data_IF_736180976762
#
_entry.id   IF_736180976762
#
_cell.length_a   1.000
_cell.length_b   1.000
_cell.length_c   1.000
_cell.angle_alpha   90.00
_cell.angle_beta   90.00
_cell.angle_gamma   90.00
#
_symmetry.space_group_name_H-M   'P 1'
#
loop_
_entity.id
_entity.type
_entity.pdbx_description
1 polymer ?
#
# COMPACT_ATOMS: atom_id res chain seq x y z
N UNK A 1 -1.01 -21.21 -8.61
CA UNK A 1 -0.34 -20.04 -9.29
C UNK A 1 -1.34 -18.86 -8.52
N UNK A 2 -0.70 -17.76 -8.06
CA UNK A 2 -1.68 -16.52 -7.43
C UNK A 2 -2.14 -15.73 -8.95
N UNK A 3 -3.45 -15.67 -8.93
CA UNK A 3 -3.72 -14.55 -10.20
C UNK A 3 -2.69 -13.24 -10.00
N UNK A 4 -2.27 -12.62 -10.86
CA UNK A 4 -2.08 -11.64 -10.59
C UNK A 4 -3.27 -10.57 -10.87
N UNK A 5 -3.31 -9.20 -9.78
CA UNK A 5 -4.57 -8.35 -9.90
C UNK A 5 -4.69 -7.91 -10.87
N UNK A 6 -5.85 -7.68 -11.02
CA UNK A 6 -7.00 -7.42 -11.99
C UNK A 6 -7.04 -5.93 -12.17
N UNK A 7 -6.59 -4.89 -12.78
CA UNK A 7 -6.59 -3.64 -12.83
C UNK A 7 -8.02 -3.65 -13.50
N UNK A 8 -8.65 -2.32 -13.18
CA UNK A 8 -9.46 -1.84 -14.00
C UNK A 8 -8.78 -0.56 -14.80
N UNK A 9 -9.19 -1.47 -15.99
CA UNK A 9 -8.31 -0.28 -17.19
C UNK A 9 -8.64 1.29 -16.98
N UNK A 10 -10.26 1.11 -16.84
CA UNK A 10 -11.03 2.22 -16.80
C UNK A 10 -10.91 3.52 -16.19
N UNK A 11 -10.63 3.07 -15.14
CA UNK A 11 -10.15 3.80 -14.00
C UNK A 11 -8.78 3.80 -13.62
N UNK A 12 -7.57 4.16 -14.90
CA UNK A 12 -6.33 4.07 -14.33
C UNK A 12 -5.61 5.35 -13.75
N UNK A 13 -6.64 5.94 -13.19
CA UNK A 13 -5.64 7.59 -12.34
C UNK A 13 -6.20 7.05 -10.90
N UNK A 14 -6.58 5.91 -10.72
CA UNK A 14 -6.79 5.36 -9.08
C UNK A 14 -5.56 3.91 -9.15
N UNK A 15 -5.30 3.59 -9.77
CA UNK A 15 -4.78 2.19 -10.08
C UNK A 15 -3.29 2.39 -9.10
N UNK A 16 -3.27 2.50 -7.93
CA UNK A 16 -2.33 2.38 -7.04
C UNK A 16 -0.95 1.10 -7.54
N UNK A 17 -1.85 -0.11 -7.43
CA UNK A 17 -0.75 -0.78 -7.90
C UNK A 17 -0.01 -0.85 -9.12
N UNK A 18 -0.75 -0.22 -10.33
CA UNK A 18 0.55 0.49 -11.26
C UNK A 18 1.44 1.55 -10.92
N UNK A 19 0.86 2.34 -10.25
CA UNK A 19 1.75 3.23 -9.27
C UNK A 19 2.78 2.81 -8.87
N UNK A 20 2.57 1.82 -7.65
CA UNK A 20 3.75 0.97 -6.89
C UNK A 20 4.76 0.38 -7.75
N UNK A 21 4.45 -0.28 -8.84
CA UNK A 21 5.07 -0.63 -10.14
C UNK A 21 5.99 0.09 -10.92
N UNK A 22 5.66 1.18 -11.26
CA UNK A 22 6.35 2.21 -12.06
C UNK A 22 7.31 2.83 -10.43
N UNK A 23 6.80 2.78 -9.09
CA UNK A 23 8.22 3.30 -8.40
C UNK A 23 9.02 2.23 -8.28
N UNK A 24 8.87 1.34 -7.94
CA UNK A 24 9.90 0.32 -8.47
C UNK A 24 10.75 0.22 -9.48
N UNK A 25 9.97 0.73 -10.36
CA UNK A 25 10.87 0.25 -11.70
C UNK A 25 12.17 1.68 -11.58
N UNK A 26 11.18 3.02 -10.91
CA UNK A 26 12.25 4.09 -10.97
C UNK A 26 13.56 3.89 -9.85
N UNK A 27 12.99 3.01 -8.64
CA UNK A 27 14.21 2.78 -7.30
C UNK A 27 14.87 1.77 -8.29
N UNK A 28 15.06 0.85 -9.22
CA UNK A 28 15.78 0.06 -10.11
C UNK A 28 16.36 0.86 -10.95
N UNK A 29 16.15 1.56 -11.67
CA UNK A 29 17.22 2.95 -12.43
C UNK A 29 18.02 3.55 -12.01
N UNK A 30 17.03 4.22 -10.22
CA UNK A 30 18.10 4.67 -9.39
C UNK A 30 19.30 4.03 -8.90
N UNK A 31 19.15 2.81 -8.82
CA UNK A 31 20.06 1.85 -8.38
C UNK A 31 21.22 1.26 -9.19
N UNK A 32 20.83 0.77 -10.00
CA UNK A 32 21.29 1.04 -11.31
C UNK A 32 22.30 2.05 -11.79
N UNK A 33 21.92 3.27 -11.62
CA UNK A 33 22.68 4.14 -12.35
C UNK A 33 23.95 4.32 -11.10
N UNK A 34 23.97 4.54 -9.52
CA UNK A 34 24.75 4.22 -8.84
C UNK A 34 25.66 2.87 -8.86
N UNK A 35 25.33 2.17 -9.98
CA UNK A 35 26.22 0.59 -9.81
C UNK A 35 27.82 1.18 -10.19
N UNK A 36 28.91 1.00 -9.84
CA UNK A 36 29.95 0.87 -10.39
C UNK A 36 30.27 0.36 -11.42
N UNK A 37 29.34 -0.45 -11.92
CA UNK A 37 29.74 -1.87 -12.63
C UNK A 37 30.41 -0.75 -13.83
N UNK A 38 31.43 -1.33 -15.03
CA UNK A 38 31.91 -0.73 -16.29
C UNK A 38 30.72 -1.42 -17.03
N UNK A 39 30.41 -2.40 -17.11
CA UNK A 39 29.81 -2.94 -18.15
C UNK A 39 28.05 -2.66 -17.87
N UNK A 40 27.80 -1.92 -17.14
CA UNK A 40 26.81 -0.69 -17.17
C UNK A 40 26.98 0.54 -17.45
N UNK A 41 27.80 0.97 -16.75
CA UNK A 41 27.90 2.29 -17.92
C UNK A 41 28.56 2.17 -19.17
N UNK A 42 28.81 1.01 -19.99
CA UNK A 42 28.43 0.77 -21.62
C UNK A 42 27.35 0.77 -22.16
N UNK A 43 26.68 0.19 -21.19
CA UNK A 43 25.13 -0.24 -21.64
C UNK A 43 23.75 1.04 -20.95
N UNK A 44 24.67 1.79 -20.71
CA UNK A 44 23.66 3.22 -19.97
C UNK A 44 22.95 4.09 -20.94
N UNK A 45 21.41 3.30 -20.61
CA UNK A 45 20.45 4.05 -21.48
C UNK A 45 20.83 5.63 -22.23
N UNK A 46 20.65 5.61 -23.29
CA UNK A 46 20.81 7.55 -23.64
C UNK A 46 20.10 8.20 -23.48
N UNK A 47 19.22 7.69 -22.95
CA UNK A 47 17.71 8.34 -22.16
C UNK A 47 17.48 8.06 -20.56
N UNK A 48 18.07 8.52 -19.70
CA UNK A 48 17.51 8.78 -18.24
C UNK A 48 16.49 8.90 -18.10
N UNK A 49 15.54 7.80 -17.75
CA UNK A 49 14.24 8.41 -17.24
C UNK A 49 14.19 9.49 -16.54
N UNK A 50 13.97 10.03 -16.66
CA UNK A 50 13.21 11.68 -16.46
C UNK A 50 13.10 11.73 -14.80
N UNK A 51 12.42 10.38 -14.06
CA UNK A 51 12.19 10.10 -12.81
C UNK A 51 13.52 10.12 -11.89
N UNK A 52 14.25 9.54 -12.47
CA UNK A 52 15.58 9.05 -11.91
C UNK A 52 16.58 10.16 -11.48
N UNK A 53 16.82 11.97 -11.64
CA UNK A 53 17.05 13.19 -11.61
C UNK A 53 15.99 13.51 -11.10
N UNK A 54 14.87 13.83 -11.39
CA UNK A 54 13.63 14.80 -10.80
C UNK A 54 13.26 15.70 -11.82
N UNK A 55 14.21 15.51 -13.27
CA UNK A 55 13.76 16.53 -14.25
C UNK A 55 12.34 16.71 -14.24
N UNK A 56 11.46 15.59 -14.46
CA UNK A 56 10.63 15.37 -14.80
C UNK A 56 8.95 16.47 -14.35
N UNK A 57 9.19 16.55 -12.90
CA UNK A 57 8.59 17.70 -12.34
C UNK A 57 9.01 19.22 -12.31
N UNK A 58 10.70 19.80 -12.58
CA UNK A 58 11.07 21.05 -12.91
C UNK A 58 10.72 21.29 -14.13
N UNK A 59 9.91 20.55 -15.05
CA UNK A 59 9.88 21.02 -16.34
C UNK A 59 8.93 21.50 -16.05
N UNK A 60 7.67 21.76 -15.38
CA UNK A 60 6.59 22.71 -14.80
C UNK A 60 6.70 23.99 -13.88
N UNK A 61 8.27 24.45 -14.06
CA UNK A 61 8.70 25.73 -13.24
C UNK A 61 9.97 25.81 -14.16
N UNK A 62 10.12 25.81 -15.14
CA UNK A 62 11.35 25.91 -16.40
C UNK A 62 11.86 27.19 -15.64
N UNK A 63 11.51 28.41 -15.18
CA UNK A 63 12.49 29.56 -14.84
C UNK A 63 12.76 29.33 -13.34
N UNK A 64 12.33 28.30 -12.88
CA UNK A 64 12.81 28.45 -11.17
C UNK A 64 14.28 27.90 -10.88
N UNK A 65 14.90 28.74 -10.53
CA UNK A 65 16.38 28.32 -10.48
C UNK A 65 17.06 27.60 -9.35
N UNK A 66 16.27 27.29 -8.24
CA UNK A 66 16.40 26.76 -7.31
C UNK A 66 15.81 24.79 -7.90
N UNK A 67 14.68 25.01 -8.52
CA UNK A 67 14.57 23.56 -9.04
C UNK A 67 15.49 23.24 -10.23
N UNK A 68 15.90 23.68 -10.67
CA UNK A 68 17.04 23.74 -11.88
C UNK A 68 18.30 22.92 -10.56
N UNK A 69 18.34 23.71 -9.75
CA UNK A 69 19.73 23.43 -8.82
C UNK A 69 19.71 22.39 -8.27
N UNK A 70 18.30 21.47 -8.25
CA UNK A 70 18.27 20.70 -7.61
C UNK A 70 17.90 19.01 -8.10
N UNK A 71 17.71 19.47 -9.66
CA UNK A 71 17.72 18.43 -10.56
C UNK A 71 18.70 18.20 -10.82
N UNK A 72 20.11 19.47 -11.29
CA UNK A 72 21.33 18.84 -10.90
C UNK A 72 22.16 18.12 -9.93
N UNK A 73 21.72 18.65 -8.82
CA UNK A 73 22.24 17.53 -7.81
C UNK A 73 21.86 15.80 -7.99
N UNK A 74 20.42 15.85 -7.92
CA UNK A 74 19.43 14.54 -8.36
C UNK A 74 20.37 13.79 -9.31
N UNK A 75 21.26 14.57 -10.67
CA UNK A 75 21.54 13.77 -11.41
C UNK A 75 22.97 13.41 -11.33
N UNK A 76 24.00 13.84 -10.76
CA UNK A 76 25.01 13.48 -9.64
C UNK A 76 24.79 12.16 -8.81
N UNK A 77 23.48 12.66 -7.92
CA UNK A 77 23.05 11.48 -6.35
C UNK A 77 21.61 11.17 -6.43
N UNK A 78 21.06 10.85 -7.87
CA UNK A 78 19.58 10.27 -8.02
C UNK A 78 19.15 9.78 -6.32
N UNK A 79 19.73 9.05 -5.24
CA UNK A 79 19.59 8.53 -3.74
C UNK A 79 19.54 9.44 -3.14
N UNK A 80 19.67 10.95 -3.24
CA UNK A 80 20.14 11.69 -2.44
C UNK A 80 17.90 12.67 -1.67
N UNK A 81 17.81 12.11 -0.70
CA UNK A 81 16.03 11.72 0.01
C UNK A 81 16.29 13.04 -0.02
N UNK A 82 17.13 14.06 0.95
CA UNK A 82 16.82 15.55 1.30
C UNK A 82 16.09 16.38 -0.30
N UNK A 83 17.02 16.27 -1.10
CA UNK A 83 17.12 17.45 -2.50
C UNK A 83 15.93 16.95 -3.05
N UNK A 84 15.80 15.42 -3.38
CA UNK A 84 14.28 14.95 -3.94
C UNK A 84 13.16 15.34 -3.22
N UNK A 85 13.04 15.80 -1.62
CA UNK A 85 11.51 16.15 -1.42
C UNK A 85 11.91 17.64 -1.23
N UNK A 86 12.95 18.50 -1.50
CA UNK A 86 12.85 19.98 -1.81
C UNK A 86 12.94 20.31 -3.08
N UNK A 87 13.00 19.16 -3.88
CA UNK A 87 12.85 19.83 -5.57
C UNK A 87 10.80 19.70 -4.96
N UNK A 88 10.07 18.15 -4.61
CA UNK A 88 8.94 17.84 -4.62
C UNK A 88 8.20 19.30 -3.99
N UNK A 89 8.77 20.04 -3.17
CA UNK A 89 8.43 21.34 -2.04
C UNK A 89 7.96 22.78 -2.88
N UNK A 90 9.33 22.43 -3.73
CA UNK A 90 9.42 23.89 -4.91
C UNK A 90 9.09 23.67 -5.57
N UNK A 91 8.35 22.79 -6.91
CA UNK A 91 7.61 22.85 -7.35
C UNK A 91 5.85 22.81 -7.12
N UNK A 92 5.59 22.07 -6.08
CA UNK A 92 4.17 22.49 -5.85
C UNK A 92 3.85 23.42 -5.14
N UNK A 93 5.31 24.08 -4.48
CA UNK A 93 5.11 25.75 -3.98
C UNK A 93 4.93 26.67 -5.17
N UNK A 94 5.00 26.23 -6.14
CA UNK A 94 5.25 27.53 -7.34
C UNK A 94 3.96 27.76 -7.78
N UNK A 95 2.75 26.46 -7.81
CA UNK A 95 1.74 27.23 -8.62
C UNK A 95 0.86 26.11 -8.20
N UNK A 96 -0.28 26.28 -7.98
CA UNK A 96 -1.41 25.28 -7.42
C UNK A 96 -2.09 25.30 -8.92
N UNK A 97 -1.39 25.37 -9.85
CA UNK A 97 -2.22 25.02 -11.38
C UNK A 97 -1.71 24.40 -12.03
N UNK A 98 -0.65 23.30 -11.65
CA UNK A 98 0.08 22.15 -12.00
C UNK A 98 -1.10 20.83 -12.99
N UNK A 99 -0.54 20.39 -13.73
CA UNK A 99 -1.72 19.29 -14.78
C UNK A 99 -1.71 18.29 -14.05
N UNK A 100 -2.53 17.20 -13.88
CA UNK A 100 -2.43 16.07 -13.41
C UNK A 100 -1.79 15.26 -13.13
N UNK A 101 -1.30 15.13 -14.27
CA UNK A 101 0.15 14.59 -14.87
C UNK A 101 1.12 14.79 -14.21
N UNK A 102 1.38 16.47 -13.77
CA UNK A 102 2.70 16.94 -12.87
C UNK A 102 2.65 16.59 -11.74
N UNK A 103 1.10 16.39 -11.53
CA UNK A 103 0.84 15.97 -9.56
C UNK A 103 0.84 14.74 -9.56
N UNK A 104 0.32 13.95 -10.21
CA UNK A 104 1.17 12.53 -10.32
C UNK A 104 2.65 12.39 -10.29
N UNK A 105 3.26 13.01 -11.09
CA UNK A 105 4.76 12.93 -11.11
C UNK A 105 5.23 13.59 -9.96
N UNK A 106 4.95 14.38 -9.23
CA UNK A 106 5.08 15.30 -7.70
C UNK A 106 4.66 13.92 -6.93
N UNK A 107 4.02 13.18 -6.47
CA UNK A 107 3.45 11.97 -6.16
C UNK A 107 4.51 10.99 -6.08
N UNK A 108 4.96 10.65 -7.24
CA UNK A 108 5.52 9.06 -7.33
C UNK A 108 7.13 9.85 -6.64
N UNK A 109 7.61 11.21 -7.12
CA UNK A 109 9.34 11.88 -7.09
C UNK A 109 8.51 11.61 -5.18
N UNK A 110 7.70 12.03 -4.52
CA UNK A 110 7.86 12.26 -2.92
C UNK A 110 8.16 10.57 -2.34
N UNK A 111 7.68 9.63 -3.03
CA UNK A 111 7.43 8.05 -2.72
C UNK A 111 8.69 7.45 -2.68
N UNK A 112 9.34 8.40 -3.84
CA UNK A 112 10.71 7.32 -4.11
C UNK A 112 11.79 7.23 -3.03
N UNK A 113 11.73 8.13 -2.00
CA UNK A 113 12.90 8.16 -0.75
C UNK A 113 12.07 6.88 0.06
N UNK A 114 11.01 6.81 0.71
CA UNK A 114 10.65 5.44 0.94
C UNK A 114 11.00 3.86 0.51
N UNK A 115 10.77 4.47 -0.82
CA UNK A 115 11.02 2.77 -1.71
C UNK A 115 12.40 2.56 -1.36
N UNK A 116 13.03 3.76 -1.53
CA UNK A 116 14.93 3.77 -1.17
C UNK A 116 14.90 2.75 -0.03
N UNK A 117 14.09 2.75 0.96
CA UNK A 117 14.52 2.78 2.23
C UNK A 117 14.71 3.56 3.53
N UNK A 118 14.70 5.14 2.92
CA UNK A 118 14.84 6.35 4.08
C UNK A 118 13.46 7.04 4.68
N UNK A 119 13.10 6.37 5.55
CA UNK A 119 11.96 6.93 6.07
C UNK A 119 11.98 7.50 7.48
N UNK A 120 11.83 9.13 7.23
CA UNK A 120 11.37 9.84 8.73
C UNK A 120 10.05 10.45 8.84
N UNK A 121 9.79 10.94 9.82
CA UNK A 121 8.46 11.41 9.93
C UNK A 121 8.14 12.98 8.73
N UNK A 122 9.26 13.57 8.72
CA UNK A 122 9.17 14.58 7.28
C UNK A 122 9.20 14.09 6.03
N UNK A 123 9.42 13.47 5.60
CA UNK A 123 9.02 12.54 4.56
C UNK A 123 7.90 11.63 4.52
N UNK A 124 7.48 11.05 5.00
CA UNK A 124 6.22 10.95 5.22
C UNK A 124 5.18 11.80 5.00
N UNK A 125 5.32 12.66 5.67
CA UNK A 125 4.48 13.87 5.73
C UNK A 125 4.31 14.26 3.89
N UNK A 126 5.14 14.97 3.53
CA UNK A 126 5.77 15.51 1.99
C UNK A 126 5.33 14.25 1.19
N UNK A 127 4.91 12.94 1.52
CA UNK A 127 4.29 12.09 0.21
C UNK A 127 2.72 11.94 0.60
N UNK A 128 2.40 12.23 2.01
CA UNK A 128 0.53 12.41 2.14
C UNK A 128 0.08 13.57 1.34
N UNK A 129 0.95 14.77 1.49
CA UNK A 129 0.59 15.79 1.38
C UNK A 129 0.37 15.90 -0.31
N UNK A 130 1.29 15.18 -0.93
CA UNK A 130 1.71 15.20 -2.48
C UNK A 130 0.18 14.17 -3.59
N UNK A 131 0.15 13.16 -2.61
CA UNK A 131 -0.80 12.15 -2.52
C UNK A 131 -1.97 12.83 -2.85
N UNK A 132 -2.23 13.53 -1.22
CA UNK A 132 -3.74 14.21 -1.42
C UNK A 132 -3.92 15.30 -2.53
N UNK A 133 -3.05 16.25 -3.01
CA UNK A 133 -3.22 16.85 -3.70
C UNK A 133 -3.05 16.12 -5.32
N UNK A 134 -2.34 15.13 -5.56
CA UNK A 134 -3.21 14.65 -7.09
C UNK A 134 -4.28 13.95 -6.91
N UNK A 135 -4.94 13.45 -5.93
CA UNK A 135 -6.03 13.11 -5.97
C UNK A 135 -7.38 14.00 -5.50
N UNK A 136 -6.96 15.24 -5.06
CA UNK A 136 -7.85 16.35 -5.14
C UNK A 136 -7.66 17.07 -6.48
N UNK A 137 -6.74 17.12 -7.16
CA UNK A 137 -6.62 17.37 -8.46
C UNK A 137 -7.25 16.78 -9.68
N UNK A 138 -7.48 15.29 -9.06
CA UNK A 138 -8.03 13.76 -9.95
C UNK A 138 -9.96 14.52 -10.21
N UNK A 139 -9.97 14.77 -8.75
CA UNK A 139 -11.51 14.93 -8.41
C UNK A 139 -11.75 16.34 -9.37
N UNK A 140 -10.97 17.16 -9.15
CA UNK A 140 -11.78 18.86 -9.51
C UNK A 140 -11.88 18.61 -11.41
N UNK A 141 -10.43 17.83 -11.76
CA UNK A 141 -10.60 18.03 -13.15
C UNK A 141 -11.66 17.03 -13.66
N UNK A 142 -12.03 16.01 -13.20
CA UNK A 142 -13.50 15.37 -13.51
C UNK A 142 -14.57 15.86 -13.41
N UNK A 143 -14.92 16.85 -12.40
CA UNK A 143 -16.17 17.24 -11.79
C UNK A 143 -15.78 18.57 -13.28
N UNK A 144 -15.27 19.05 -13.31
CA UNK A 144 -15.14 20.21 -14.48
C UNK A 144 -15.13 19.64 -16.20
N UNK A 145 -14.33 18.34 -16.45
CA UNK A 145 -14.68 17.58 -17.71
C UNK A 145 -16.18 17.18 -17.75
N UNK A 146 -16.97 16.63 -16.45
CA UNK A 146 -17.86 16.26 -16.28
C UNK A 146 -19.68 17.55 -16.74
N UNK A 147 -19.30 18.89 -15.97
CA UNK A 147 -20.05 19.81 -16.55
C UNK A 147 -19.81 20.49 -17.53
N UNK A 148 -18.63 20.09 -18.59
CA UNK A 148 -18.06 20.61 -19.64
C UNK A 148 -19.15 19.64 -20.60
N UNK A 149 -19.12 18.22 -20.57
CA UNK A 149 -20.16 17.53 -21.29
C UNK A 149 -21.87 17.40 -21.03
N UNK A 150 -22.29 17.62 -19.47
CA UNK A 150 -23.62 18.17 -19.29
C UNK A 150 -24.25 19.59 -20.71
N UNK A 151 -23.18 20.60 -20.53
CA UNK A 151 -23.27 21.69 -20.91
C UNK A 151 -23.00 21.55 -22.97
N UNK A 152 -22.83 20.49 -22.96
CA UNK A 152 -22.46 20.36 -24.47
C UNK A 152 -23.61 19.30 -24.98
N UNK A 153 -24.35 18.34 -24.58
CA UNK A 153 -25.06 17.90 -24.33
C UNK A 153 -26.87 18.44 -24.76
N UNK A 154 -26.39 19.44 -23.52
CA UNK A 154 -27.99 20.74 -23.29
C UNK A 154 -27.93 21.53 -24.49
N UNK A 155 -26.46 21.64 -25.07
CA UNK A 155 -27.03 23.32 -26.92
C UNK A 155 -26.81 21.76 -27.35
N UNK A 156 -26.94 20.77 -27.52
CA UNK A 156 -27.60 19.72 -28.78
C UNK A 156 -28.80 19.34 -29.15
N UNK A 157 -29.57 19.62 -27.84
CA UNK A 157 -31.27 19.33 -27.44
C UNK A 157 -31.70 20.27 -27.63
N UNK A 158 -32.66 20.02 -28.93
CA UNK A 158 -33.38 21.23 -29.74
C UNK A 158 -34.49 20.42 -28.96
N UNK A 159 -34.84 21.85 -27.94
CA UNK A 159 -36.15 21.75 -27.03
C UNK A 159 -37.71 21.74 -28.13
N UNK A 160 -37.79 21.37 -29.39
CA UNK A 160 -38.76 21.49 -30.31
C UNK A 160 -39.08 19.87 -30.45
N UNK A 161 -40.12 19.59 -29.21
CA UNK A 161 -40.73 18.01 -29.93
C UNK A 161 -39.81 16.97 -30.16
N UNK A 162 -39.40 16.28 -28.61
CA UNK A 162 -38.98 15.00 -28.58
C UNK A 162 -39.79 14.08 -28.12
N UNK A 163 -40.41 13.06 -28.62
CA UNK A 163 -41.75 12.08 -28.03
C UNK A 163 -40.03 10.77 -27.71
N UNK A 164 -39.98 10.42 -26.30
CA UNK A 164 -38.87 9.77 -26.11
C UNK A 164 -38.98 8.17 -26.28
N UNK A 165 -38.55 7.78 -27.88
CA UNK A 165 -38.36 6.33 -27.78
C UNK A 165 -37.22 5.85 -26.89
N UNK A 166 -37.23 5.56 -25.70
CA UNK A 166 -36.50 4.40 -25.07
C UNK A 166 -35.43 3.50 -26.16
N UNK A 167 -34.50 3.51 -26.71
CA UNK A 167 -33.84 2.14 -27.35
C UNK A 167 -31.99 2.90 -27.91
N UNK A 168 -31.39 2.05 -27.44
CA UNK A 168 -29.91 2.45 -27.70
C UNK A 168 -29.31 3.47 -27.96
N UNK A 169 -28.36 3.82 -26.42
CA UNK A 169 -27.05 4.38 -27.09
C UNK A 169 -26.18 3.81 -26.27
N UNK A 170 -24.71 3.30 -26.79
CA UNK A 170 -23.62 3.01 -25.96
C UNK A 170 -22.88 4.04 -26.54
N UNK A 171 -23.41 5.29 -25.55
CA UNK A 171 -22.80 6.65 -25.54
C UNK A 171 -21.42 6.54 -24.95
N UNK A 172 -20.34 6.72 -25.76
CA UNK A 172 -18.92 6.95 -25.07
C UNK A 172 -18.82 7.94 -24.58
N UNK A 173 -19.34 8.92 -24.29
CA UNK A 173 -19.99 10.21 -23.17
C UNK A 173 -20.36 9.81 -21.92
N UNK A 174 -20.92 8.09 -21.96
CA UNK A 174 -21.97 7.82 -20.68
C UNK A 174 -20.56 7.13 -20.08
N UNK A 175 -20.03 6.37 -20.81
CA UNK A 175 -18.93 5.36 -20.08
C UNK A 175 -18.25 5.75 -19.85
N UNK A 176 -17.34 7.13 -20.54
CA UNK A 176 -16.31 8.18 -19.73
C UNK A 176 -16.90 8.51 -18.56
N UNK A 177 -18.35 9.26 -18.11
CA UNK A 177 -18.84 9.56 -17.20
C UNK A 177 -18.79 8.73 -15.77
N UNK A 178 -18.92 7.18 -16.07
CA UNK A 178 -18.65 6.28 -14.98
C UNK A 178 -18.14 6.11 -14.61
N UNK A 179 -16.60 5.90 -15.81
CA UNK A 179 -15.19 5.79 -15.06
C UNK A 179 -15.06 7.38 -14.31
N UNK A 180 -15.11 8.17 -14.30
CA UNK A 180 -14.74 9.65 -14.00
C UNK A 180 -15.76 9.60 -12.69
N UNK A 181 -16.83 9.09 -12.82
CA UNK A 181 -17.69 9.08 -11.16
C UNK A 181 -17.13 8.29 -9.87
N UNK A 182 -16.33 6.94 -10.63
CA UNK A 182 -15.67 5.87 -9.87
C UNK A 182 -14.55 6.39 -9.12
N UNK A 183 -13.37 7.38 -10.12
CA UNK A 183 -12.25 7.66 -10.00
C UNK A 183 -12.55 9.07 -9.17
N UNK A 184 -13.59 9.76 -9.31
CA UNK A 184 -14.21 10.64 -7.93
C UNK A 184 -14.59 10.22 -6.58
N UNK A 185 -14.99 8.82 -6.71
CA UNK A 185 -15.38 8.23 -5.34
C UNK A 185 -14.19 7.44 -4.32
N UNK A 186 -13.71 6.68 -5.29
CA UNK A 186 -12.47 6.32 -4.83
C UNK A 186 -11.50 7.95 -4.73
N UNK A 187 -11.32 8.93 -5.01
CA UNK A 187 -10.49 10.01 -4.84
C UNK A 187 -10.75 10.72 -3.65
N UNK A 188 -12.37 10.59 -3.30
CA UNK A 188 -13.20 11.68 -2.09
C UNK A 188 -12.30 10.57 -0.75
N UNK A 189 -12.81 9.23 -0.34
CA UNK A 189 -12.75 8.33 0.32
C UNK A 189 -10.96 7.83 0.69
N UNK A 190 -10.69 8.45 -0.68
CA UNK A 190 -9.06 8.48 -0.10
C UNK A 190 -8.38 9.34 0.51
N UNK A 191 -8.87 10.92 0.11
CA UNK A 191 -8.49 11.65 0.78
C UNK A 191 -9.04 12.21 2.26
N UNK A 192 -10.19 11.71 2.63
CA UNK A 192 -11.06 11.47 3.74
C UNK A 192 -9.96 10.73 4.93
N UNK A 193 -9.18 10.07 4.64
CA UNK A 193 -8.43 9.25 5.27
C UNK A 193 -6.96 9.69 5.61
N UNK A 194 -6.57 11.33 4.44
CA UNK A 194 -5.34 11.74 4.90
C UNK A 194 -5.18 12.31 6.34
N UNK A 195 -5.91 13.00 6.62
CA UNK A 195 -6.30 13.93 7.88
C UNK A 195 -5.53 12.85 8.70
N UNK A 196 -6.75 11.76 9.06
CA UNK A 196 -5.99 10.59 10.38
C UNK A 196 -4.93 9.83 10.48
N UNK A 197 -4.48 9.82 8.92
CA UNK A 197 -3.00 9.35 8.61
C UNK A 197 -1.62 10.41 8.95
N UNK A 198 -2.05 11.60 8.62
CA UNK A 198 -1.22 12.69 9.35
C UNK A 198 -0.89 12.88 10.29
N UNK A 199 -2.22 12.72 11.12
CA UNK A 199 -2.25 12.87 12.51
C UNK A 199 -1.34 11.67 13.50
N UNK A 200 -1.84 10.85 12.88
CA UNK A 200 -1.13 9.48 13.43
C UNK A 200 0.40 9.33 12.77
N UNK A 201 0.97 10.32 11.73
CA UNK A 201 2.42 9.94 11.74
C UNK A 201 2.85 11.34 12.60
N UNK A 202 2.40 12.36 12.57
CA UNK A 202 2.65 13.45 13.96
C UNK A 202 2.60 12.89 15.01
N UNK A 203 1.94 12.02 15.72
CA UNK A 203 1.89 11.79 16.72
C UNK A 203 2.41 10.63 17.31
N UNK A 204 2.16 10.01 16.92
CA UNK A 204 2.60 8.48 16.62
C UNK A 204 4.04 7.81 15.99
N UNK A 205 4.54 8.20 15.02
CA UNK A 205 6.08 7.82 15.08
C UNK A 205 7.28 9.13 15.73
N UNK A 206 7.93 8.04 16.45
CA UNK A 206 9.12 8.82 17.34
C UNK A 206 10.34 8.31 16.28
N UNK A 207 10.57 7.60 15.49
CA UNK A 207 11.77 6.55 14.72
C UNK A 207 11.57 7.39 13.63
N UNK A 208 13.22 7.41 13.38
CA UNK A 208 13.53 7.01 11.29
C UNK A 208 14.33 5.87 11.52
N UNK A 209 13.84 5.62 10.19
CA UNK A 209 14.74 4.54 9.54
C UNK A 209 15.60 4.80 8.38
N UNK A 210 16.45 4.27 8.49
CA UNK A 210 17.46 4.60 6.74
C UNK A 210 17.74 3.38 6.30
N UNK A 211 17.80 3.62 4.86
CA UNK A 211 18.30 2.38 4.01
C UNK A 211 19.66 1.76 4.18
N UNK A 212 20.70 2.49 4.82
CA UNK A 212 21.89 2.09 5.71
C UNK A 212 21.45 1.10 6.66
N UNK A 213 20.60 1.74 7.70
CA UNK A 213 20.14 0.75 8.53
C UNK A 213 19.79 -0.75 8.52
N UNK A 214 18.86 -0.68 7.25
CA UNK A 214 18.52 -1.92 6.70
C UNK A 214 19.06 -2.13 6.27
N UNK A 215 20.37 -1.98 5.31
CA UNK A 215 21.48 -2.55 4.46
C UNK A 215 22.73 -3.66 5.88
N UNK A 216 23.12 -2.12 6.39
CA UNK A 216 23.97 -3.00 7.51
C UNK A 216 23.42 -4.42 8.10
N UNK A 217 22.04 -4.67 8.33
CA UNK A 217 21.44 -5.77 9.02
C UNK A 217 21.05 -6.68 7.82
N UNK A 218 20.08 -6.51 6.65
CA UNK A 218 20.68 -7.51 5.69
C UNK A 218 21.76 -7.99 5.09
N UNK A 219 22.78 -7.39 4.90
CA UNK A 219 24.19 -7.86 4.44
C UNK A 219 24.69 -8.44 5.68
N UNK A 220 24.58 -8.30 6.81
CA UNK A 220 24.72 -9.11 8.14
C UNK A 220 24.12 -10.53 8.00
N UNK A 221 22.99 -10.60 7.97
CA UNK A 221 22.01 -12.02 7.97
C UNK A 221 22.16 -12.84 6.92
N UNK A 222 23.25 -12.05 5.49
CA UNK A 222 23.36 -12.82 4.63
C UNK A 222 25.02 -13.60 4.68
N UNK A 223 25.85 -12.28 5.48
CA UNK A 223 27.16 -12.72 6.08
C UNK A 223 27.45 -13.83 7.09
N UNK A 224 26.00 -13.67 8.08
CA UNK A 224 25.99 -15.12 9.01
C UNK A 224 25.38 -16.27 8.47
N UNK A 225 24.76 -16.90 7.31
CA UNK A 225 24.44 -17.66 6.82
C UNK A 225 25.44 -18.43 5.94
N UNK A 226 26.63 -17.19 5.93
CA UNK A 226 27.78 -17.64 4.98
C UNK A 226 29.19 -17.72 5.51
N UNK A 227 29.25 -17.62 6.89
CA UNK A 227 30.29 -17.30 7.90
C UNK A 227 30.23 -17.99 9.21
N UNK A 228 30.20 -19.27 9.56
CA UNK A 228 30.78 -20.15 10.79
C UNK A 228 32.00 -19.60 11.23
N UNK A 229 32.57 -18.87 11.09
CA UNK A 229 34.10 -18.70 11.71
C UNK A 229 34.56 -17.30 11.39
N UNK A 230 34.20 -16.70 12.69
CA UNK A 230 34.44 -14.93 13.09
C UNK A 230 34.14 -13.76 14.15
N UNK A 231 34.92 -14.15 15.47
CA UNK A 231 34.06 -14.11 16.61
C UNK A 231 33.73 -12.17 16.61
N UNK A 232 32.54 -11.76 16.07
CA UNK A 232 32.25 -10.79 16.31
C UNK A 232 31.24 -11.36 17.64
N UNK A 233 30.91 -10.02 18.49
CA UNK A 233 30.09 -10.17 20.24
C UNK A 233 28.94 -10.16 19.43
N UNK A 234 28.41 -11.44 19.63
CA UNK A 234 26.83 -11.92 18.85
C UNK A 234 25.71 -11.34 19.27
N UNK A 235 26.30 -10.32 20.92
CA UNK A 235 24.60 -9.77 21.75
C UNK A 235 24.95 -8.22 21.19
N UNK A 236 25.81 -7.77 20.37
CA UNK A 236 25.57 -6.21 20.27
C UNK A 236 25.31 -6.31 18.63
N UNK A 237 25.64 -7.20 17.67
CA UNK A 237 24.54 -7.41 16.65
C UNK A 237 23.31 -8.14 16.65
N UNK A 238 22.78 -8.75 17.57
CA UNK A 238 20.97 -9.06 17.61
C UNK A 238 20.73 -7.66 17.82
N UNK A 239 21.31 -6.80 19.58
CA UNK A 239 20.90 -5.70 19.82
C UNK A 239 20.58 -4.79 18.32
N UNK A 240 21.46 -4.61 17.31
CA UNK A 240 20.99 -3.90 16.43
C UNK A 240 20.15 -4.24 15.65
N UNK A 241 20.17 -5.36 15.13
CA UNK A 241 18.85 -6.01 14.45
C UNK A 241 17.69 -5.84 15.23
N UNK A 242 17.11 -6.60 16.29
CA UNK A 242 16.41 -6.02 17.21
C UNK A 242 15.49 -3.97 17.20
N UNK A 243 16.74 -3.76 17.37
CA UNK A 243 16.17 -2.09 17.02
C UNK A 243 16.01 -2.08 15.78
N UNK A 244 15.99 -2.28 14.79
CA UNK A 244 16.17 -2.03 13.37
C UNK A 244 14.59 -2.77 12.95
N UNK A 245 14.28 -3.76 13.60
CA UNK A 245 13.15 -4.94 13.30
C UNK A 245 11.96 -3.42 14.05
N UNK A 246 12.42 -3.30 15.65
CA UNK A 246 11.56 -2.79 15.68
C UNK A 246 11.11 -0.83 15.57
N UNK A 247 12.31 -0.50 14.76
CA UNK A 247 11.62 0.77 13.49
C UNK A 247 10.95 0.38 12.71
N UNK A 248 10.81 -0.83 11.70
CA UNK A 248 10.95 -1.06 10.58
C UNK A 248 9.03 -1.38 11.00
N UNK A 249 8.87 -1.91 11.96
CA UNK A 249 7.43 -2.03 12.52
C UNK A 249 6.83 -1.02 12.91
N UNK A 250 7.28 0.00 13.37
CA UNK A 250 6.62 1.02 13.65
C UNK A 250 6.04 2.29 12.28
N UNK A 251 7.28 1.53 11.83
CA UNK A 251 7.46 2.70 10.07
C UNK A 251 5.95 2.24 9.24
N UNK A 252 6.38 0.85 9.11
CA UNK A 252 4.96 0.01 8.28
C UNK A 252 3.84 0.35 9.16
N UNK A 253 3.54 0.73 10.29
CA UNK A 253 2.11 1.47 10.70
C UNK A 253 1.75 2.47 10.27
N UNK A 254 2.62 3.47 9.89
CA UNK A 254 2.54 4.70 8.65
C UNK A 254 2.80 4.44 7.33
N UNK A 255 3.46 3.34 6.68
CA UNK A 255 3.04 3.02 5.51
C UNK A 255 2.10 2.55 5.14
N UNK A 256 1.79 1.35 5.59
CA UNK A 256 0.11 0.59 5.38
C UNK A 256 -1.08 1.30 5.09
N UNK A 257 -1.39 1.87 5.89
CA UNK A 257 -3.19 2.69 5.21
C UNK A 257 -2.47 3.49 3.98
N UNK A 258 -1.49 3.71 3.29
CA UNK A 258 -1.47 4.70 2.42
C UNK A 258 -1.10 3.71 1.02
N UNK A 259 -2.38 3.60 -0.15
CA UNK A 259 -2.55 2.73 -1.10
C UNK A 259 -0.97 2.90 -1.69
N UNK A 260 -0.57 4.08 -2.03
CA UNK A 260 0.97 4.34 -2.82
C UNK A 260 2.25 3.39 -1.87
N UNK A 261 2.07 3.53 -0.88
CA UNK A 261 3.11 3.09 -0.34
C UNK A 261 3.16 1.48 0.29
N UNK A 262 1.97 0.80 0.35
CA UNK A 262 2.05 -0.48 0.86
C UNK A 262 2.94 -1.10 -0.14
N UNK A 263 3.76 -1.10 -1.65
CA UNK A 263 4.53 -1.39 -1.92
C UNK A 263 5.77 -1.54 -1.54
N UNK A 264 6.21 -0.68 -0.84
CA UNK A 264 7.09 -0.33 -0.08
C UNK A 264 7.07 -1.15 1.42
N UNK A 265 6.36 -1.12 2.10
CA UNK A 265 6.00 -1.97 3.65
C UNK A 265 5.90 -3.22 2.38
N UNK A 266 5.57 -4.18 2.02
CA UNK A 266 5.56 -5.25 1.71
C UNK A 266 7.60 -5.47 1.32
N UNK A 267 7.97 -4.78 0.65
CA UNK A 267 9.78 -5.27 0.38
C UNK A 267 10.41 -5.18 1.46
N UNK A 268 10.06 -4.09 2.67
CA UNK A 268 10.42 -3.63 3.61
C UNK A 268 10.41 -5.20 4.58
N UNK A 269 8.91 -5.81 4.39
CA UNK A 269 8.56 -6.49 5.41
C UNK A 269 9.83 -7.92 4.71
N UNK A 270 9.70 -7.90 3.51
CA UNK A 270 10.25 -9.45 2.92
C UNK A 270 12.09 -9.19 3.26
N UNK A 271 12.70 -8.43 3.13
CA UNK A 271 13.80 -7.64 3.60
C UNK A 271 14.05 -8.26 4.77
N UNK A 272 12.85 -7.91 5.99
CA UNK A 272 13.71 -8.22 7.47
C UNK A 272 13.24 -9.77 7.43
N UNK A 273 12.57 -10.36 6.81
CA UNK A 273 12.36 -12.02 6.61
C UNK A 273 13.61 -12.52 6.03
N UNK A 274 14.54 -12.27 5.11
CA UNK A 274 15.30 -12.43 4.57
C UNK A 274 17.13 -12.42 5.98
N UNK A 275 16.41 -11.25 6.88
CA UNK A 275 17.37 -11.38 7.92
C UNK A 275 17.20 -12.38 9.37
N UNK A 276 15.72 -12.46 9.48
CA UNK A 276 15.42 -13.59 10.29
C UNK A 276 14.40 -13.96 9.95
N UNK A 277 14.37 -15.31 9.42
CA UNK A 277 13.27 -16.38 9.37
C UNK A 277 12.54 -16.84 10.73
N UNK A 278 13.23 -17.02 11.72
CA UNK A 278 12.38 -17.49 13.14
C UNK A 278 11.45 -16.57 13.61
N UNK A 279 11.80 -15.20 13.34
CA UNK A 279 11.04 -14.41 14.20
C UNK A 279 9.36 -14.23 13.30
N UNK A 280 8.01 -14.23 14.25
CA UNK A 280 7.25 -14.28 13.77
C UNK A 280 6.62 -13.10 12.69
N UNK A 281 7.07 -11.66 13.26
CA UNK A 281 6.99 -10.35 13.34
C UNK A 281 7.12 -10.05 11.99
N UNK A 282 8.72 -10.68 10.67
CA UNK A 282 8.01 -10.16 9.41
C UNK A 282 7.15 -10.47 8.85
N UNK A 283 6.80 -11.60 9.14
CA UNK A 283 5.48 -12.67 8.57
C UNK A 283 4.23 -11.50 8.76
N UNK A 284 4.00 -11.32 10.03
CA UNK A 284 2.80 -10.47 10.67
C UNK A 284 2.79 -9.20 10.15
N UNK A 285 3.94 -8.62 9.46
CA UNK A 285 4.05 -7.15 9.01
C UNK A 285 3.26 -7.77 7.92
N UNK A 286 4.10 -8.19 6.60
CA UNK A 286 3.55 -8.81 5.28
C UNK A 286 1.82 -9.10 5.54
N UNK A 287 1.40 -10.21 6.59
CA UNK A 287 0.26 -9.93 6.46
C UNK A 287 -0.84 -8.74 6.92
N UNK A 288 -0.41 -7.77 7.80
CA UNK A 288 -0.73 -6.11 7.99
C UNK A 288 -1.14 -5.69 7.20
N UNK A 289 -0.11 -5.60 5.62
CA UNK A 289 -0.09 -5.19 4.18
C UNK A 289 -1.28 -5.38 3.42
N UNK A 290 -0.94 -6.53 3.38
CA UNK A 290 -1.98 -7.32 2.70
C UNK A 290 -3.58 -6.94 3.29
N UNK A 291 -3.42 -7.40 4.34
CA UNK A 291 -5.08 -6.24 4.82
C UNK A 291 -5.28 -5.41 4.64
N UNK A 292 -4.02 -4.38 4.61
CA UNK A 292 -4.51 -2.97 4.49
C UNK A 292 -5.10 -2.68 2.97
N UNK A 293 -4.45 -3.75 2.08
CA UNK A 293 -4.45 -4.07 0.53
C UNK A 293 -5.92 -4.56 0.03
N UNK A 294 -6.31 -5.08 1.17
CA UNK A 294 -7.66 -5.66 0.91
C UNK A 294 -8.78 -4.84 1.11
N UNK A 295 -8.58 -3.77 2.36
CA UNK A 295 -8.99 -2.73 2.52
C UNK A 295 -9.53 -1.81 1.59
N UNK A 296 -8.30 -1.64 0.78
CA UNK A 296 -8.08 -0.46 -0.43
C UNK A 296 -9.34 -1.20 -1.50
N UNK A 297 -9.59 -2.43 -1.49
CA UNK A 297 -10.19 -2.85 -2.51
C UNK A 297 -11.24 -2.90 -2.20
N UNK A 298 -11.94 -3.60 -0.86
CA UNK A 298 -13.41 -3.26 0.05
C UNK A 298 -13.38 -1.67 -0.44
N UNK A 299 -12.78 -0.61 -0.10
CA UNK A 299 -13.12 0.94 -0.70
C UNK A 299 -13.20 1.09 -2.07
N UNK A 300 -12.75 0.47 -2.85
CA UNK A 300 -12.71 0.54 -4.24
C UNK A 300 -14.29 -0.45 -4.60
N UNK A 301 -14.97 -1.09 -3.96
CA UNK A 301 -15.92 -2.01 -4.47
C UNK A 301 -17.08 -0.74 -3.74
N UNK A 302 -17.00 -0.13 -2.48
CA UNK A 302 -17.71 0.67 -1.97
C UNK A 302 -18.24 2.17 -3.15
N UNK A 303 -16.83 2.42 -3.18
CA UNK A 303 -16.90 3.42 -4.33
C UNK A 303 -17.08 3.28 -5.59
N UNK A 304 -18.10 2.06 -5.87
CA UNK A 304 -18.67 1.89 -7.22
C UNK A 304 -17.98 1.29 -8.28
N UNK A 305 -16.04 0.85 -7.98
CA UNK A 305 -15.23 -0.32 -8.73
C UNK A 305 -15.46 -1.56 -8.38
N UNK A 306 -16.57 -2.14 -9.25
CA UNK A 306 -16.93 -3.62 -8.86
C UNK A 306 -15.88 -4.36 -9.26
N UNK A 307 -15.08 -3.94 -10.21
CA UNK A 307 -14.08 -5.16 -10.66
C UNK A 307 -13.06 -5.41 -9.71
N UNK A 308 -12.90 -4.57 -8.61
CA UNK A 308 -11.98 -4.55 -7.80
C UNK A 308 -12.55 -6.04 -6.74
N UNK A 309 -13.45 -6.38 -6.93
CA UNK A 309 -14.14 -7.61 -6.26
C UNK A 309 -13.09 -8.54 -6.49
N UNK A 310 -12.37 -8.91 -8.02
CA UNK A 310 -11.94 -9.91 -8.55
C UNK A 310 -10.16 -9.87 -7.70
N UNK A 311 -10.17 -8.85 -6.86
CA UNK A 311 -8.86 -9.18 -6.61
C UNK A 311 -8.74 -9.38 -4.77
N UNK A 312 -10.37 -9.25 -4.15
CA UNK A 312 -10.25 -9.80 -3.07
C UNK A 312 -10.00 -10.95 -2.47
N UNK A 313 -10.40 -12.08 -3.02
CA UNK A 313 -9.93 -13.60 -2.23
C UNK A 313 -8.27 -13.51 -2.71
N UNK A 314 -7.79 -13.43 -3.79
CA UNK A 314 -6.55 -13.59 -3.93
C UNK A 314 -5.29 -13.29 -3.28
N UNK A 315 -5.76 -11.73 -2.48
CA UNK A 315 -5.42 -10.70 -1.54
C UNK A 315 -5.77 -11.16 0.03
N UNK A 316 -6.80 -11.84 0.20
CA UNK A 316 -6.97 -12.26 1.22
C UNK A 316 -6.19 -13.99 1.92
N UNK A 317 -5.72 -14.52 0.93
CA UNK A 317 -5.16 -15.64 0.73
C UNK A 317 -4.02 -15.32 0.92
N UNK A 318 -3.33 -13.81 0.53
CA UNK A 318 -1.71 -13.87 0.72
C UNK A 318 -1.67 -13.17 2.24
N UNK A 319 -2.72 -12.33 2.30
CA UNK A 319 -3.09 -12.05 4.01
C UNK A 319 -2.66 -13.68 5.13
N UNK A 320 -3.47 -14.55 4.37
CA UNK A 320 -3.87 -15.50 5.56
C UNK A 320 -2.31 -16.58 5.35
N UNK A 321 -2.23 -16.59 4.07
CA UNK A 321 -0.69 -17.46 4.24
C UNK A 321 0.91 -16.92 5.13
N UNK A 322 0.54 -15.53 5.10
CA UNK A 322 1.81 -14.67 5.52
C UNK A 322 1.09 -15.00 6.98
N UNK A 323 0.02 -14.54 7.76
CA UNK A 323 -0.22 -15.31 9.06
C UNK A 323 0.18 -16.69 9.36
N UNK A 324 -0.64 -17.37 8.92
CA UNK A 324 -0.25 -18.64 8.49
C UNK A 324 0.92 -19.57 9.27
N UNK A 325 1.76 -18.73 8.38
CA UNK A 325 3.27 -19.12 8.50
C UNK A 325 3.68 -18.39 9.76
N UNK A 326 3.74 -17.17 10.27
CA UNK A 326 3.33 -16.62 11.19
C UNK A 326 2.89 -17.46 12.83
N UNK A 327 1.57 -17.61 12.82
CA UNK A 327 1.30 -19.26 13.47
C UNK A 327 2.05 -20.09 13.86
N UNK A 328 2.93 -20.49 12.75
CA UNK A 328 3.56 -21.73 13.04
C UNK A 328 4.89 -21.52 13.83
N UNK A 329 5.49 -20.31 14.34
CA UNK A 329 6.05 -20.00 15.18
C UNK A 329 6.06 -19.75 16.52
N UNK A 330 4.63 -19.83 16.91
CA UNK A 330 4.49 -19.04 18.01
C UNK A 330 3.77 -20.14 18.55
N UNK A 331 3.54 -20.86 20.14
CA UNK A 331 2.64 -21.75 21.06
C UNK A 331 1.18 -21.56 21.17
N UNK A 332 0.28 -22.01 21.03
CA UNK A 332 -1.22 -22.52 20.95
C UNK A 332 -1.36 -22.70 22.84
N UNK A 333 -0.62 -23.47 23.24
CA UNK A 333 -0.51 -24.15 24.21
C UNK A 333 -0.36 -23.23 25.46
N UNK A 334 1.26 -22.51 25.38
CA UNK A 334 1.91 -21.67 26.13
C UNK A 334 2.15 -20.69 25.48
N UNK A 335 1.28 -19.72 24.74
CA UNK A 335 1.48 -18.13 24.56
C UNK A 335 2.08 -17.41 25.53
N UNK A 336 3.40 -16.86 24.95
CA UNK A 336 3.40 -15.66 25.74
C UNK A 336 3.38 -13.56 24.93
N UNK A 337 3.57 -13.11 25.84
CA UNK A 337 3.04 -11.45 25.50
C UNK A 337 2.92 -11.14 24.16
N UNK A 338 4.94 -11.33 23.52
CA UNK A 338 5.06 -11.14 22.31
C UNK A 338 4.47 -12.24 21.20
N UNK A 339 3.37 -12.83 21.32
CA UNK A 339 2.84 -13.71 20.45
C UNK A 339 1.51 -13.24 19.54
N UNK A 340 1.12 -12.65 21.16
CA UNK A 340 0.09 -11.43 20.81
C UNK A 340 -1.00 -11.18 19.60
N UNK A 341 0.36 -9.91 18.77
CA UNK A 341 0.14 -9.73 17.66
C UNK A 341 -0.21 -10.72 16.66
N UNK A 342 0.14 -12.09 16.90
CA UNK A 342 0.53 -12.80 16.17
C UNK A 342 -0.94 -13.59 15.94
N UNK A 343 -1.17 -13.87 17.35
CA UNK A 343 -2.60 -14.70 17.65
C UNK A 343 -4.43 -13.91 17.20
N UNK A 344 -4.25 -12.61 17.94
CA UNK A 344 -5.33 -11.63 17.31
C UNK A 344 -5.18 -11.25 15.89
N UNK A 345 -3.98 -10.73 15.30
CA UNK A 345 -4.12 -10.25 14.19
C UNK A 345 -4.99 -11.72 13.22
N UNK A 346 -4.26 -13.04 13.39
CA UNK A 346 -5.03 -13.98 12.71
C UNK A 346 -6.42 -14.35 12.96
N UNK A 347 -7.00 -14.44 14.32
CA UNK A 347 -7.88 -13.80 14.66
C UNK A 347 -8.89 -12.66 14.10
N UNK A 348 -8.52 -11.71 13.98
CA UNK A 348 -9.14 -10.83 13.48
C UNK A 348 -9.31 -10.68 11.86
N UNK A 349 -8.57 -11.64 10.97
CA UNK A 349 -8.29 -11.81 9.52
C UNK A 349 -9.31 -12.93 9.72
N UNK A 350 -9.59 -13.81 10.10
CA UNK A 350 -10.42 -15.21 10.05
C UNK A 350 -12.21 -14.66 10.28
N UNK A 351 -12.03 -14.25 11.21
CA UNK A 351 -13.38 -13.08 11.10
C UNK A 351 -13.65 -11.90 10.11
N UNK A 352 -12.60 -11.68 9.57
CA UNK A 352 -12.66 -10.31 8.38
C UNK A 352 -13.17 -11.31 7.28
N UNK A 353 -12.90 -12.43 6.80
CA UNK A 353 -13.24 -13.95 6.03
C UNK A 353 -14.06 -14.05 6.06
N UNK A 354 -15.03 -13.99 7.46
CA UNK A 354 -16.07 -14.51 7.43
C UNK A 354 -17.39 -13.30 7.12
N UNK A 355 -17.08 -12.11 7.54
CA UNK A 355 -18.22 -10.55 7.09
C UNK A 355 -17.68 -10.51 5.74
N UNK A 356 -17.07 -10.92 4.91
CA UNK A 356 -16.94 -10.60 3.48
C UNK A 356 -16.72 -12.00 2.80
N UNK A 357 -17.01 -13.01 3.22
CA UNK A 357 -17.38 -13.85 2.50
C UNK A 357 -18.09 -13.61 1.19
N UNK A 358 -19.68 -13.25 1.30
CA UNK A 358 -20.27 -13.14 0.46
C UNK A 358 -19.27 -12.15 -1.11
N UNK A 359 -18.42 -11.20 -0.72
CA UNK A 359 -17.82 -10.49 -1.47
C UNK A 359 -16.78 -11.66 -1.63
N UNK A 360 -16.22 -12.21 -1.49
CA UNK A 360 -14.56 -13.26 -2.02
C UNK A 360 -15.44 -14.52 -2.47
N UNK A 361 -16.89 -14.61 -2.50
CA UNK A 361 -17.47 -15.75 -2.75
C UNK A 361 -16.39 -17.01 -2.05
N UNK A 362 -16.68 -16.93 -0.66
CA UNK A 362 -16.16 -18.07 -0.18
C UNK A 362 -17.42 -18.73 0.08
N UNK A 363 -17.43 -20.27 0.35
CA UNK A 363 -18.30 -21.23 0.68
C UNK A 363 -18.54 -21.01 2.59
N UNK A 364 -19.72 -21.21 3.25
CA UNK A 364 -19.47 -21.38 4.26
C UNK A 364 -18.72 -22.57 4.76
N UNK A 365 -18.78 -23.71 4.25
CA UNK A 365 -17.91 -24.53 4.89
C UNK A 365 -16.32 -24.65 4.52
N UNK A 366 -16.01 -23.78 3.84
CA UNK A 366 -14.41 -23.56 3.26
C UNK A 366 -13.97 -22.49 4.48
N UNK A 367 -15.18 -21.04 5.18
CA UNK A 367 -14.40 -20.55 5.58
C UNK A 367 -14.89 -21.02 7.33
N UNK A 368 -15.49 -21.79 7.36
CA UNK A 368 -15.97 -22.48 9.09
C UNK A 368 -14.48 -23.18 9.55
N UNK A 369 -13.72 -23.87 8.82
CA UNK A 369 -12.39 -24.15 9.18
C UNK A 369 -11.68 -23.13 9.59
N UNK A 370 -11.55 -22.18 8.53
CA UNK A 370 -10.59 -20.72 9.31
C UNK A 370 -11.12 -20.19 10.02
N UNK A 371 -12.44 -19.84 10.88
CA UNK A 371 -12.85 -19.50 12.11
C UNK A 371 -12.63 -20.16 13.07
N UNK A 372 -12.60 -21.55 12.80
CA UNK A 372 -12.33 -22.22 14.58
C UNK A 372 -10.96 -22.03 14.43
N UNK A 373 -10.03 -22.11 13.22
CA UNK A 373 -9.05 -21.79 13.69
C UNK A 373 -8.30 -20.25 14.31
N UNK A 374 -9.53 -19.47 13.80
CA UNK A 374 -9.18 -18.23 13.99
C UNK A 374 -9.64 -17.94 15.86
N UNK A 375 -10.94 -18.93 16.30
CA UNK A 375 -11.13 -19.41 17.16
C UNK A 375 -9.95 -19.61 18.32
N UNK A 376 -9.35 -20.71 17.93
CA UNK A 376 -8.62 -21.11 18.83
C UNK A 376 -7.24 -19.94 18.84
N UNK A 377 -7.21 -19.41 18.19
CA UNK A 377 -5.63 -18.33 18.02
C UNK A 377 -6.93 -16.99 19.21
N UNK A 378 -7.58 -17.04 19.20
CA UNK A 378 -8.37 -15.63 20.16
C UNK A 378 -8.37 -16.92 21.65
N UNK A 379 -8.78 -17.63 21.72
CA UNK A 379 -8.39 -18.73 22.98
C UNK A 379 -7.11 -18.65 23.56
N UNK A 380 -6.28 -18.66 22.65
CA UNK A 380 -4.80 -18.59 23.82
C UNK A 380 -4.46 -17.11 23.20
N UNK A 381 -5.16 -16.39 22.83
CA UNK A 381 -4.62 -14.84 23.41
C UNK A 381 -5.07 -14.35 24.61
N UNK A 382 -6.52 -14.58 24.70
CA UNK A 382 -7.29 -14.23 26.18
C UNK A 382 -6.30 -15.31 27.14
N UNK A 383 -5.98 -16.16 27.40
CA UNK A 383 -5.04 -16.77 28.22
C UNK A 383 -3.84 -16.16 28.80
N UNK A 384 -3.35 -15.02 27.71
CA UNK A 384 -2.23 -14.17 28.00
C UNK A 384 -2.52 -13.09 28.43
N UNK A 385 -3.52 -12.39 27.83
CA UNK A 385 -4.75 -11.05 28.22
C UNK A 385 -6.32 -11.22 28.00
N UNK A 386 -6.95 -11.08 28.76
CA UNK A 386 -8.27 -11.08 29.03
C UNK A 386 -8.91 -10.00 28.23
N UNK A 387 -8.35 -8.64 27.90
CA UNK A 387 -8.85 -8.10 27.31
C UNK A 387 -9.05 -8.29 25.91
N UNK A 388 -8.52 -9.29 25.27
CA UNK A 388 -8.74 -10.25 23.91
C UNK A 388 -10.12 -10.54 24.13
N UNK A 389 -10.83 -11.01 25.00
CA UNK A 389 -12.48 -11.46 25.57
C UNK A 389 -13.22 -10.68 24.23
N UNK A 390 -13.59 -9.89 24.03
CA UNK A 390 -14.46 -9.40 22.96
C UNK A 390 -14.46 -9.77 21.97
N UNK A 391 -13.02 -10.08 21.43
CA UNK A 391 -12.57 -10.58 19.60
C UNK A 391 -12.68 -12.40 19.53
N UNK A 392 -12.34 -12.61 21.01
CA UNK A 392 -13.00 -14.70 21.24
C UNK A 392 -14.59 -14.62 20.93
N UNK A 393 -15.20 -13.71 22.20
CA UNK A 393 -16.88 -13.55 21.74
C UNK A 393 -17.30 -13.38 20.29
N UNK A 394 -16.82 -12.49 19.48
CA UNK A 394 -17.01 -12.30 18.09
C UNK A 394 -17.40 -13.75 17.12
N UNK A 395 -16.11 -14.08 17.68
CA UNK A 395 -15.43 -15.46 16.74
C UNK A 395 -16.33 -16.58 16.95
N UNK A 396 -16.69 -16.77 18.31
CA UNK A 396 -17.22 -17.57 18.80
C UNK A 396 -18.68 -17.22 18.28
N UNK A 397 -19.49 -16.09 18.33
CA UNK A 397 -20.68 -15.98 17.62
C UNK A 397 -20.58 -16.37 15.68
N UNK A 398 -19.46 -15.76 15.51
CA UNK A 398 -19.78 -16.01 14.30
C UNK A 398 -19.71 -17.79 14.25
N UNK A 399 -18.62 -18.48 14.35
CA UNK A 399 -19.26 -19.82 14.45
C UNK A 399 -20.14 -20.40 14.84
N UNK A 400 -21.03 -20.18 15.78
CA UNK A 400 -22.19 -20.49 15.85
C UNK A 400 -23.39 -20.47 14.55
N UNK A 401 -23.14 -19.02 14.05
CA UNK A 401 -23.91 -18.89 13.06
C UNK A 401 -23.35 -19.69 11.55
N UNK A 402 -22.07 -19.96 12.02
CA UNK A 402 -21.99 -21.40 10.80
C UNK A 402 -22.06 -22.31 11.15
N UNK A 403 -22.12 -22.77 11.88
CA UNK A 403 -22.61 -24.32 12.56
C UNK A 403 -24.14 -24.57 12.25
N UNK A 404 -25.06 -23.29 12.67
CA UNK A 404 -26.22 -24.02 12.95
C UNK A 404 -26.28 -23.68 11.53
N UNK A 405 -26.15 -22.94 10.29
CA UNK A 405 -26.43 -23.08 9.01
C UNK A 405 -25.80 -24.25 8.23
N UNK A 406 -24.90 -25.07 8.76
CA UNK A 406 -24.32 -26.10 7.87
C UNK A 406 -25.60 -27.33 9.11
N UNK A 407 -26.16 -27.09 10.01
CA UNK A 407 -27.15 -27.98 10.62
C UNK A 407 -28.45 -28.22 10.17
N UNK A 408 -28.81 -26.66 9.63
CA UNK A 408 -30.23 -26.68 8.51
C UNK A 408 -30.13 -26.81 7.03
N UNK A 409 -28.80 -26.76 6.80
CA UNK A 409 -28.68 -27.52 5.34
C UNK A 409 -28.64 -28.86 5.56
N UNK A 410 -28.29 -29.48 6.89
CA UNK A 410 -28.46 -31.16 6.94
C UNK A 410 -29.95 -31.87 6.83
N UNK A 411 -30.63 -30.78 7.53
CA UNK A 411 -31.74 -31.66 7.78
C UNK A 411 -33.05 -30.65 6.79
N UNK A 412 -32.91 -30.52 5.77
CA UNK A 412 -33.32 -29.78 4.42
C UNK A 412 -32.71 -31.29 3.13
#
# INVERSE_FOLDING_TARGET
MADKIKENKDTPNINHIAFQNQLRGIVDDIKAHQSNSPLKKMFGKKNVNPHVNGSVIAEAVPDNKEAAKLVDKLHKEPSDSVSRLQLVNTVMGASSAHSLATNRDMMLQAAIPIYLGDVTQTYLMVVVHAYKNYHEKLMNLHKQNMMSIRSSVLKNVNMSGIDVSDEDQDDTNIKNTESMMTEIQVSEALIERTDEILNNIKTKMSTALSREEIEEVSSTGKAAASFFGGGGDDSQNTQKQNMVISKSVQVLSMLSPVPLLQGAGLDLSKTLQSVDNKIPYPLVMEGRVHQQVLKYFLLRIESGDRTARDNMAPTYNKALVSFRKAMKLVSKTAPKKADLPVLTEFANLTFYGFIHRDLMRFTKDGVLGLVKLGKEAADAAVTVDESFAPLQKRIEKSLNQLDAAKQAQAEA
#
